data_IF_110463958718
#
_entry.id   IF_110463958718
#
_cell.length_a   1.000
_cell.length_b   1.000
_cell.length_c   1.000
_cell.angle_alpha   90.00
_cell.angle_beta   90.00
_cell.angle_gamma   90.00
#
_symmetry.space_group_name_H-M   'P 1'
#
loop_
_entity.id
_entity.type
_entity.pdbx_description
1 polymer ?
#
# COMPACT_ATOMS: atom_id res chain seq x y z
N UNK A 1 3.36 -22.83 12.85
CA UNK A 1 4.76 -22.01 12.53
C UNK A 1 3.97 -20.66 11.98
N UNK A 2 3.71 -20.84 10.37
CA UNK A 2 3.24 -19.11 9.76
C UNK A 2 2.65 -18.08 10.57
N UNK A 3 1.61 -18.96 11.14
CA UNK A 3 0.50 -17.68 11.93
C UNK A 3 1.03 -17.35 13.09
N UNK A 4 1.61 -18.17 13.87
CA UNK A 4 1.85 -17.63 15.25
C UNK A 4 3.50 -16.80 14.81
N UNK A 5 4.10 -16.81 13.96
CA UNK A 5 4.81 -16.23 13.92
C UNK A 5 4.75 -14.78 13.45
N UNK A 6 3.72 -14.19 12.35
CA UNK A 6 2.85 -13.02 12.12
C UNK A 6 2.05 -12.59 13.56
N UNK A 7 1.58 -13.09 14.33
CA UNK A 7 1.35 -13.31 15.54
C UNK A 7 2.30 -11.97 16.38
N UNK A 8 3.16 -12.54 16.14
CA UNK A 8 4.58 -12.56 17.29
C UNK A 8 5.24 -10.60 16.21
N UNK A 9 5.09 -10.86 15.62
CA UNK A 9 5.77 -9.43 14.29
C UNK A 9 4.71 -8.32 14.40
N UNK A 10 3.50 -8.66 14.56
CA UNK A 10 2.40 -7.86 14.49
C UNK A 10 2.27 -7.47 16.49
N UNK A 11 2.51 -8.31 16.71
CA UNK A 11 2.54 -7.68 18.43
C UNK A 11 3.72 -6.56 18.77
N UNK A 12 4.82 -7.28 17.99
CA UNK A 12 6.25 -6.36 18.65
C UNK A 12 6.22 -5.05 17.54
N UNK A 13 5.52 -5.35 16.55
CA UNK A 13 5.37 -3.56 15.80
C UNK A 13 4.85 -2.48 16.32
N UNK A 14 3.44 -3.13 17.23
CA UNK A 14 2.61 -1.87 18.13
C UNK A 14 2.95 -2.13 19.28
N UNK A 15 3.71 -2.44 20.17
CA UNK A 15 4.07 -2.36 21.47
C UNK A 15 5.79 -1.85 21.66
N UNK A 16 5.59 -0.68 21.97
CA UNK A 16 6.61 -0.19 22.95
C UNK A 16 7.42 -0.94 23.91
N UNK A 17 7.99 -1.29 23.59
CA UNK A 17 9.78 -2.06 24.12
C UNK A 17 10.36 -2.46 23.30
N UNK A 18 11.26 -2.13 22.78
CA UNK A 18 12.48 -2.59 21.70
C UNK A 18 13.36 -2.73 22.34
N UNK A 19 13.78 -4.59 23.43
CA UNK A 19 15.07 -5.07 23.79
C UNK A 19 15.52 -6.30 23.08
N UNK A 20 15.98 -5.94 22.02
CA UNK A 20 16.93 -7.04 21.21
C UNK A 20 16.96 -8.22 21.93
N UNK A 21 17.67 -8.36 22.86
CA UNK A 21 17.57 -9.86 23.55
C UNK A 21 16.07 -10.13 24.66
N UNK A 22 15.25 -9.74 24.46
CA UNK A 22 13.96 -10.17 25.11
C UNK A 22 13.26 -10.86 23.53
N UNK A 23 13.58 -9.95 22.46
CA UNK A 23 13.09 -10.41 21.27
C UNK A 23 13.77 -12.21 21.07
N UNK A 24 15.01 -11.82 20.95
CA UNK A 24 15.80 -13.14 20.66
C UNK A 24 15.37 -14.35 21.70
N UNK A 25 15.25 -13.89 22.85
CA UNK A 25 14.50 -14.86 23.99
C UNK A 25 13.39 -15.73 23.79
N UNK A 26 12.47 -14.72 23.36
CA UNK A 26 11.19 -15.00 22.81
C UNK A 26 10.77 -15.92 21.17
N UNK A 27 11.93 -15.42 20.19
CA UNK A 27 12.14 -16.93 19.21
C UNK A 27 12.71 -17.91 19.56
N UNK A 28 13.54 -17.47 20.63
CA UNK A 28 14.22 -19.21 20.81
C UNK A 28 13.38 -20.34 21.59
N UNK A 29 12.05 -19.33 22.89
CA UNK A 29 11.28 -20.25 23.23
C UNK A 29 10.05 -20.52 22.22
N UNK A 30 9.75 -20.08 21.10
CA UNK A 30 8.67 -20.73 20.75
C UNK A 30 9.06 -21.37 19.69
N UNK A 31 10.58 -21.46 18.94
CA UNK A 31 11.45 -22.64 18.33
C UNK A 31 11.53 -23.52 18.92
N UNK A 32 11.71 -23.63 20.41
CA UNK A 32 12.00 -25.14 21.42
C UNK A 32 10.46 -25.64 21.74
N UNK A 33 9.47 -24.95 21.58
CA UNK A 33 8.27 -24.93 21.86
C UNK A 33 7.82 -26.20 20.88
N UNK A 34 7.53 -25.24 19.11
CA UNK A 34 7.46 -26.37 18.40
C UNK A 34 8.32 -27.08 17.98
N UNK A 35 9.42 -27.17 18.15
CA UNK A 35 10.67 -28.30 17.95
C UNK A 35 9.97 -29.65 18.59
N UNK A 36 10.11 -28.89 19.92
CA UNK A 36 9.37 -29.98 21.35
C UNK A 36 7.72 -30.98 20.86
N UNK A 37 6.95 -29.99 20.54
CA UNK A 37 5.68 -30.46 19.55
C UNK A 37 6.02 -31.73 18.72
N UNK A 38 7.09 -30.86 17.73
CA UNK A 38 7.20 -31.70 16.38
C UNK A 38 7.94 -33.33 16.87
N UNK A 39 8.94 -32.82 17.90
CA UNK A 39 9.63 -34.33 18.36
C UNK A 39 8.42 -35.12 18.99
N UNK A 40 7.13 -35.03 20.01
CA UNK A 40 6.20 -35.06 20.61
C UNK A 40 4.98 -36.11 19.10
N UNK A 41 5.17 -35.28 18.39
CA UNK A 41 4.17 -35.51 17.40
C UNK A 41 4.71 -37.00 16.45
N UNK A 42 6.19 -36.81 16.31
CA UNK A 42 6.48 -37.79 15.74
C UNK A 42 7.16 -39.42 16.66
N UNK A 43 7.00 -39.06 17.94
CA UNK A 43 7.00 -40.23 18.80
C UNK A 43 5.89 -40.56 19.07
N UNK A 44 5.08 -40.26 18.98
CA UNK A 44 3.50 -40.89 18.67
C UNK A 44 3.27 -41.65 17.30
N UNK A 45 3.64 -41.21 16.32
CA UNK A 45 3.47 -41.66 14.61
C UNK A 45 4.46 -42.72 14.47
N UNK A 46 5.89 -42.64 15.15
CA UNK A 46 7.08 -43.60 14.61
C UNK A 46 7.66 -44.64 15.78
N UNK A 47 5.89 -45.55 16.22
CA UNK A 47 6.57 -46.82 16.90
C UNK A 47 7.29 -48.04 16.22
N UNK A 48 7.08 -47.97 15.24
CA UNK A 48 8.26 -48.39 14.13
C UNK A 48 9.16 -48.06 13.06
N UNK A 49 10.40 -48.38 13.24
CA UNK A 49 11.86 -48.05 12.35
C UNK A 49 11.79 -46.69 12.23
N UNK A 50 12.60 -45.86 12.61
CA UNK A 50 13.90 -46.04 12.21
C UNK A 50 15.17 -45.35 12.99
N UNK A 51 16.29 -45.41 13.29
CA UNK A 51 17.38 -45.06 14.29
C UNK A 51 18.47 -44.19 13.77
N UNK A 52 18.04 -43.23 13.82
CA UNK A 52 18.81 -42.07 13.64
C UNK A 52 17.87 -40.79 14.18
N UNK A 53 17.88 -40.72 15.50
CA UNK A 53 17.96 -39.67 16.17
C UNK A 53 18.65 -38.80 16.10
N UNK A 54 18.82 -37.46 15.80
CA UNK A 54 19.69 -36.68 15.76
C UNK A 54 20.59 -36.15 17.15
N UNK A 55 21.75 -36.09 17.08
CA UNK A 55 22.60 -36.24 18.30
C UNK A 55 22.06 -34.56 18.97
N UNK A 56 22.65 -34.25 20.54
CA UNK A 56 22.72 -33.21 20.89
C UNK A 56 22.98 -32.20 20.23
N UNK A 57 23.63 -32.07 19.72
CA UNK A 57 24.95 -31.31 19.22
C UNK A 57 23.74 -31.01 17.75
N UNK A 58 23.64 -31.74 16.69
CA UNK A 58 22.89 -31.44 15.77
C UNK A 58 21.75 -31.25 15.86
N UNK A 59 20.79 -31.17 16.66
CA UNK A 59 19.54 -30.78 17.23
C UNK A 59 19.96 -29.06 17.48
N UNK A 60 20.83 -28.69 18.19
CA UNK A 60 21.64 -27.59 18.79
C UNK A 60 21.70 -26.78 17.22
N UNK A 61 22.53 -27.17 16.58
CA UNK A 61 23.27 -26.57 14.91
C UNK A 61 21.73 -26.19 14.26
N UNK A 62 20.83 -27.39 14.33
CA UNK A 62 19.31 -27.35 13.40
C UNK A 62 18.76 -26.06 14.15
N UNK A 63 18.67 -25.95 15.71
CA UNK A 63 17.97 -24.98 16.38
C UNK A 63 18.85 -23.56 16.09
N UNK A 64 19.51 -23.45 15.97
CA UNK A 64 20.73 -22.16 15.72
C UNK A 64 20.99 -21.79 14.67
N UNK A 65 20.16 -22.75 12.85
CA UNK A 65 20.37 -22.53 11.78
C UNK A 65 18.59 -21.75 11.98
N UNK A 66 17.65 -22.44 12.19
CA UNK A 66 16.14 -22.04 12.27
C UNK A 66 16.13 -20.57 13.08
N UNK A 67 16.91 -20.40 14.19
CA UNK A 67 16.84 -19.07 14.15
C UNK A 67 17.42 -17.97 13.39
N UNK A 68 18.82 -18.25 12.68
CA UNK A 68 19.40 -17.28 11.77
C UNK A 68 18.31 -17.13 11.09
N UNK A 69 17.66 -17.88 10.31
CA UNK A 69 16.89 -17.36 9.23
C UNK A 69 16.09 -16.57 9.27
N UNK A 70 15.24 -17.42 11.04
CA UNK A 70 13.68 -16.64 11.45
C UNK A 70 14.29 -14.82 11.82
N UNK A 71 15.55 -14.68 12.07
CA UNK A 71 15.90 -13.41 12.44
C UNK A 71 16.33 -12.27 10.81
N UNK A 72 16.53 -13.19 10.10
CA UNK A 72 17.15 -12.66 8.68
C UNK A 72 15.75 -12.33 7.78
N UNK A 73 14.72 -13.57 7.95
CA UNK A 73 13.51 -13.28 7.27
C UNK A 73 12.58 -11.91 8.30
N UNK A 74 12.66 -11.65 9.29
CA UNK A 74 12.18 -10.43 10.17
C UNK A 74 12.70 -9.02 9.60
N UNK A 75 14.14 -9.14 9.45
CA UNK A 75 14.72 -8.00 8.56
C UNK A 75 14.24 -8.05 7.62
N UNK A 76 13.88 -9.04 6.46
CA UNK A 76 13.79 -8.47 5.45
C UNK A 76 12.14 -8.17 5.42
N UNK A 77 11.31 -8.31 6.36
CA UNK A 77 9.72 -8.33 6.10
C UNK A 77 9.65 -6.57 6.89
N UNK A 78 10.30 -6.44 7.68
CA UNK A 78 10.66 -5.01 8.40
C UNK A 78 10.87 -4.26 7.15
N UNK A 79 12.36 -4.27 6.36
CA UNK A 79 12.43 -3.75 5.02
C UNK A 79 11.40 -3.35 4.11
N UNK A 80 10.93 -4.42 4.05
CA UNK A 80 9.75 -4.46 3.08
C UNK A 80 8.43 -3.43 3.23
N UNK A 81 8.29 -3.32 4.19
CA UNK A 81 7.21 -2.40 4.87
C UNK A 81 7.72 -1.08 5.23
N UNK A 82 8.96 -0.86 5.66
CA UNK A 82 9.57 0.53 5.67
C UNK A 82 9.60 1.20 4.01
N UNK A 83 9.33 0.11 2.86
CA UNK A 83 9.63 0.60 1.61
C UNK A 83 7.91 0.79 1.29
N UNK A 84 7.13 -0.13 1.66
CA UNK A 84 5.54 -0.15 1.16
C UNK A 84 5.32 1.53 1.57
N UNK A 85 6.24 1.63 3.27
CA UNK A 85 5.29 2.96 3.88
C UNK A 85 5.90 4.20 3.37
N UNK A 86 7.40 4.42 3.14
CA UNK A 86 8.16 5.46 2.52
C UNK A 86 7.14 5.86 0.98
N UNK A 87 7.16 4.88 -0.13
CA UNK A 87 6.37 4.68 -0.90
C UNK A 87 4.80 5.55 -1.02
N UNK A 88 4.30 4.45 -0.39
CA UNK A 88 2.88 5.37 0.35
C UNK A 88 2.78 6.91 0.73
N UNK A 89 4.17 7.06 1.77
CA UNK A 89 3.81 8.63 2.49
C UNK A 89 4.33 9.44 1.31
N UNK A 90 5.61 8.98 -0.29
CA UNK A 90 5.58 9.87 -0.97
C UNK A 90 4.27 10.28 -2.57
N UNK A 91 3.55 9.14 -2.27
CA UNK A 91 2.27 9.13 -3.29
C UNK A 91 1.24 10.34 -2.13
N UNK A 92 1.29 10.51 -0.97
CA UNK A 92 0.45 11.63 -0.17
C UNK A 92 1.50 12.83 -0.53
N UNK A 93 2.47 13.01 -0.41
CA UNK A 93 3.16 13.82 -0.27
C UNK A 93 3.37 14.49 -2.02
N UNK A 94 3.03 13.73 -3.17
CA UNK A 94 2.97 14.49 -4.45
C UNK A 94 1.50 14.62 -4.54
N UNK A 95 0.37 13.91 -3.73
CA UNK A 95 -0.93 14.41 -3.57
C UNK A 95 -0.94 15.86 -2.41
N UNK A 96 -0.06 16.52 -1.88
CA UNK A 96 0.13 17.08 -0.95
C UNK A 96 0.31 18.75 -2.04
N UNK A 97 0.94 18.60 -3.55
CA UNK A 97 0.67 19.75 -4.40
C UNK A 97 -0.88 19.41 -4.64
N UNK A 98 -1.82 20.44 -4.25
CA UNK A 98 -2.78 21.00 -4.73
C UNK A 98 -3.04 21.26 -6.12
N UNK A 99 -2.30 21.33 -6.92
CA UNK A 99 -1.87 22.19 -7.91
C UNK A 99 -2.48 20.68 -9.01
N UNK A 100 -3.33 21.69 -9.55
CA UNK A 100 -4.18 20.75 -10.83
C UNK A 100 -3.05 21.51 -12.42
N UNK A 101 -2.52 20.44 -12.88
CA UNK A 101 -2.82 20.91 -14.51
C UNK A 101 -4.14 20.57 -15.04
N UNK A 102 -4.06 22.33 -16.31
CA UNK A 102 -5.63 21.95 -16.63
C UNK A 102 -5.84 21.14 -17.76
N UNK A 103 -6.92 20.31 -17.32
CA UNK A 103 -7.71 19.81 -18.07
C UNK A 103 -7.77 19.73 -19.61
N UNK A 104 -8.54 20.57 -19.99
CA UNK A 104 -9.02 20.96 -21.32
C UNK A 104 -7.74 21.73 -22.10
N UNK A 105 -6.75 22.14 -21.99
CA UNK A 105 -5.20 22.37 -23.32
C UNK A 105 -3.76 21.36 -22.53
N UNK A 106 -4.22 20.97 -21.23
CA UNK A 106 -2.86 20.25 -20.49
C UNK A 106 -1.45 21.15 -21.02
N UNK A 107 -1.91 22.93 -20.42
CA UNK A 107 -0.48 23.42 -20.95
C UNK A 107 0.07 24.36 -19.80
N UNK A 108 -0.97 24.34 -18.80
CA UNK A 108 -0.51 25.31 -17.40
C UNK A 108 -1.31 24.63 -15.91
N UNK A 109 -0.79 24.86 -15.01
CA UNK A 109 -1.84 24.97 -13.79
C UNK A 109 -2.83 25.53 -13.49
N UNK A 110 -3.91 25.01 -12.96
CA UNK A 110 -4.84 25.92 -12.97
C UNK A 110 -4.51 26.98 -11.30
N UNK A 111 -4.89 28.06 -11.53
CA UNK A 111 -4.99 29.34 -10.60
C UNK A 111 -6.28 29.24 -10.13
N UNK A 112 -6.12 29.28 -8.21
CA UNK A 112 -7.33 29.58 -7.54
C UNK A 112 -7.15 30.52 -7.12
N UNK A 113 -8.10 31.77 -7.67
CA UNK A 113 -8.78 32.91 -7.67
C UNK A 113 -10.06 33.31 -6.43
N UNK A 114 -10.45 34.20 -5.36
CA UNK A 114 -11.55 33.97 -5.30
C UNK A 114 -12.92 33.02 -5.29
N UNK A 115 -12.27 31.55 -5.07
CA UNK A 115 -13.45 30.65 -5.13
C UNK A 115 -13.57 30.25 -6.75
N UNK A 116 -12.87 30.51 -7.72
CA UNK A 116 -12.60 30.28 -9.06
C UNK A 116 -11.36 29.78 -9.53
N UNK A 117 -11.64 29.05 -10.18
CA UNK A 117 -10.03 28.20 -10.97
C UNK A 117 -10.24 28.13 -12.07
N UNK A 118 -9.12 29.19 -12.61
CA UNK A 118 -9.02 29.27 -14.10
C UNK A 118 -7.51 29.49 -14.47
N UNK A 119 -7.60 28.85 -15.77
CA UNK A 119 -6.14 28.52 -16.93
C UNK A 119 -5.96 29.93 -17.95
N UNK A 120 -4.91 30.23 -17.30
CA UNK A 120 -3.99 31.16 -17.64
C UNK A 120 -3.74 30.99 -19.48
N UNK A 121 -3.22 29.52 -19.82
CA UNK A 121 -2.81 29.68 -21.43
C UNK A 121 -4.72 29.41 -22.13
N UNK A 122 -5.73 28.61 -21.59
CA UNK A 122 -6.87 28.75 -22.47
C UNK A 122 -8.04 29.05 -22.08
N UNK A 123 -7.68 30.21 -20.94
CA UNK A 123 -8.98 30.81 -20.53
C UNK A 123 -10.31 29.57 -20.01
N UNK A 124 -9.95 28.58 -19.30
CA UNK A 124 -10.94 28.02 -18.67
C UNK A 124 -11.11 28.90 -17.21
N UNK A 125 -12.50 28.72 -16.55
CA UNK A 125 -12.91 29.38 -15.97
C UNK A 125 -13.81 28.38 -14.92
N UNK A 126 -14.02 27.86 -13.42
CA UNK A 126 -14.14 26.57 -12.94
C UNK A 126 -14.58 27.83 -11.84
N UNK A 127 -16.41 28.21 -11.71
CA UNK A 127 -16.67 28.62 -10.73
C UNK A 127 -17.47 28.78 -9.23
N UNK A 128 -16.78 28.53 -8.16
CA UNK A 128 -17.47 27.77 -7.40
C UNK A 128 -16.96 26.41 -6.56
N UNK A 129 -15.33 26.14 -6.86
CA UNK A 129 -14.93 25.43 -6.91
C UNK A 129 -13.46 25.60 -6.04
N UNK A 130 -12.98 24.90 -5.37
CA UNK A 130 -11.70 24.77 -4.84
C UNK A 130 -10.72 24.47 -5.38
N UNK A 131 -9.34 24.58 -5.49
CA UNK A 131 -8.78 23.71 -6.40
C UNK A 131 -8.35 21.98 -5.83
N UNK A 132 -8.82 22.14 -4.67
CA UNK A 132 -8.73 20.20 -3.68
C UNK A 132 -9.93 19.64 -4.55
N UNK A 133 -11.20 20.73 -4.37
CA UNK A 133 -12.40 19.67 -5.20
C UNK A 133 -12.59 19.49 -6.17
N UNK A 134 -11.85 20.07 -7.57
CA UNK A 134 -11.53 20.29 -8.78
C UNK A 134 -11.04 18.56 -8.72
N UNK A 135 -9.49 18.92 -8.26
CA UNK A 135 -8.56 17.35 -8.22
C UNK A 135 -9.35 16.29 -8.01
N UNK A 136 -9.92 16.20 -6.72
CA UNK A 136 -10.91 15.08 -6.41
C UNK A 136 -11.82 14.39 -7.69
N UNK A 137 -12.48 15.28 -7.77
CA UNK A 137 -13.52 15.03 -8.83
C UNK A 137 -12.92 14.86 -10.15
N UNK A 138 -11.86 15.23 -10.57
CA UNK A 138 -10.91 14.91 -11.91
C UNK A 138 -10.87 13.42 -11.13
N UNK A 139 -9.79 13.49 -10.92
CA UNK A 139 -9.30 11.97 -10.12
C UNK A 139 -10.17 11.35 -9.86
N UNK A 140 -11.32 11.19 -9.75
CA UNK A 140 -12.72 10.25 -9.04
C UNK A 140 -13.03 10.03 -10.79
N UNK A 141 -13.20 10.89 -11.34
CA UNK A 141 -14.35 10.42 -12.77
C UNK A 141 -12.97 10.03 -13.49
N UNK A 142 -11.28 10.24 -13.41
CA UNK A 142 -10.59 9.23 -14.32
C UNK A 142 -10.19 8.35 -13.93
N UNK A 143 -10.09 7.34 -12.63
CA UNK A 143 -10.25 6.39 -11.76
C UNK A 143 -11.23 5.35 -12.40
N UNK A 144 -12.66 5.94 -12.30
CA UNK A 144 -13.79 5.36 -12.49
C UNK A 144 -13.65 4.77 -13.98
N UNK A 145 -13.41 5.30 -14.57
CA UNK A 145 -13.06 5.70 -16.52
C UNK A 145 -12.12 4.24 -16.41
N UNK A 146 -10.96 4.59 -15.79
CA UNK A 146 -9.72 3.73 -16.10
C UNK A 146 -10.29 2.36 -15.53
N UNK A 147 -10.90 1.99 -14.36
CA UNK A 147 -11.31 0.50 -14.23
C UNK A 147 -12.07 -0.20 -15.42
N UNK A 148 -12.46 0.58 -16.27
CA UNK A 148 -13.19 0.09 -17.16
C UNK A 148 -13.00 0.23 -18.57
N UNK A 149 -11.83 1.05 -19.27
CA UNK A 149 -11.59 1.75 -20.43
C UNK A 149 -9.93 1.89 -20.22
N UNK A 150 -8.75 1.65 -21.25
CA UNK A 150 -8.09 1.73 -21.13
C UNK A 150 -7.25 3.28 -22.02
N UNK A 151 -8.45 3.59 -22.78
CA UNK A 151 -7.97 5.03 -23.64
C UNK A 151 -8.15 5.87 -22.59
N UNK A 152 -7.65 7.44 -22.80
CA UNK A 152 -7.63 8.54 -22.36
C UNK A 152 -8.68 9.23 -22.44
N UNK A 153 -9.69 9.84 -21.66
CA UNK A 153 -10.36 10.47 -21.89
C UNK A 153 -10.43 11.61 -21.96
N UNK A 154 -10.96 12.62 -22.95
CA UNK A 154 -10.96 13.81 -23.09
C UNK A 154 -11.79 14.86 -22.73
N UNK A 155 -11.45 16.01 -22.10
CA UNK A 155 -12.26 17.01 -21.48
C UNK A 155 -12.81 18.24 -22.42
N UNK A 156 -13.71 18.84 -21.69
CA UNK A 156 -14.74 19.95 -23.01
C UNK A 156 -15.42 20.63 -21.67
N UNK A 157 -15.77 21.87 -22.03
CA UNK A 157 -16.47 22.53 -21.65
C UNK A 157 -17.71 23.19 -21.91
N UNK A 158 -18.35 23.03 -21.54
CA UNK A 158 -19.82 23.38 -21.75
C UNK A 158 -20.56 24.45 -21.32
N UNK A 159 -21.28 25.56 -21.55
CA UNK A 159 -21.61 26.76 -21.11
C UNK A 159 -23.19 26.08 -20.90
N UNK A 160 -24.10 25.86 -19.97
CA UNK A 160 -25.55 25.61 -19.96
C UNK A 160 -25.90 26.31 -18.63
N UNK A 161 -27.05 27.43 -19.21
CA UNK A 161 -27.74 28.28 -18.01
C UNK A 161 -26.92 29.71 -17.76
N UNK A 162 -25.91 29.66 -17.98
CA UNK A 162 -24.86 30.39 -17.80
C UNK A 162 -23.92 30.28 -16.81
N UNK A 163 -24.06 28.66 -16.80
CA UNK A 163 -22.82 28.39 -15.96
C UNK A 163 -21.97 27.26 -16.46
N UNK A 164 -20.36 27.45 -16.07
CA UNK A 164 -19.31 26.85 -17.15
C UNK A 164 -19.49 25.11 -16.42
N UNK A 165 -19.59 24.27 -17.22
CA UNK A 165 -19.71 22.94 -16.68
C UNK A 165 -18.53 22.30 -17.37
N UNK A 166 -17.61 21.53 -16.40
CA UNK A 166 -16.65 20.35 -16.74
C UNK A 166 -17.16 19.09 -17.44
N UNK A 167 -16.95 18.78 -18.37
CA UNK A 167 -17.31 17.50 -18.87
C UNK A 167 -16.20 16.43 -18.90
N UNK A 168 -16.10 15.46 -18.95
CA UNK A 168 -15.09 14.25 -19.31
C UNK A 168 -15.72 13.32 -20.53
N UNK A 169 -15.67 13.18 -21.76
CA UNK A 169 -15.73 12.21 -22.55
C UNK A 169 -15.01 11.40 -22.98
N UNK A 170 -15.51 10.25 -23.42
CA UNK A 170 -14.33 8.96 -23.86
C UNK A 170 -15.27 8.80 -24.96
N UNK A 171 -14.74 8.73 -26.22
CA UNK A 171 -15.60 8.10 -27.23
C UNK A 171 -15.03 6.54 -27.75
N UNK A 172 -14.49 6.04 -27.00
CA UNK A 172 -14.63 4.63 -27.04
C UNK A 172 -15.02 3.76 -26.07
N UNK A 173 -15.37 4.21 -25.42
CA UNK A 173 -16.41 3.74 -24.06
C UNK A 173 -17.71 4.07 -24.50
N UNK A 174 -17.70 5.42 -25.11
CA UNK A 174 -19.04 6.04 -24.69
C UNK A 174 -19.37 7.20 -23.71
N UNK A 175 -18.40 6.99 -22.36
CA UNK A 175 -18.51 7.42 -21.11
C UNK A 175 -18.76 9.13 -21.69
N UNK A 176 -19.83 9.33 -20.52
CA UNK A 176 -20.04 11.00 -20.63
C UNK A 176 -20.03 11.40 -18.99
N UNK A 177 -19.41 12.32 -18.62
CA UNK A 177 -19.25 12.50 -16.86
C UNK A 177 -19.16 13.93 -16.73
N UNK A 178 -20.26 14.36 -16.09
CA UNK A 178 -19.86 15.67 -15.16
C UNK A 178 -19.14 15.84 -13.89
N UNK A 179 -18.18 16.67 -14.14
CA UNK A 179 -17.49 16.84 -13.17
C UNK A 179 -17.50 17.69 -11.98
N UNK A 180 -18.17 19.35 -13.01
CA UNK A 180 -18.54 20.57 -12.04
C UNK A 180 -18.86 21.38 -12.77
#
# INVERSE_FOLDING_TARGET
MRERRNQLFNRHRFGSELNSRHIQDKLTEIIREEIKNLTLDWKENISQETDEFLTEEQMFDLENEVIREQEQWMLQEYDRISQEEDEYLAILADNESNDVTCPTCQKAMLAEESNCLTCAACGLMLAGRTMQEAKRLIDKCVYEHATNCIKTPTFTVISESGNINLYMVCYDCSTLALIC
#
